data_IF_714678175525
#
_entry.id   IF_714678175525
#
_cell.length_a   1.000
_cell.length_b   1.000
_cell.length_c   1.000
_cell.angle_alpha   90.00
_cell.angle_beta   90.00
_cell.angle_gamma   90.00
#
_symmetry.space_group_name_H-M   'P 1'
#
loop_
_entity.id
_entity.type
_entity.pdbx_description
1 polymer ?
#
# COMPACT_ATOMS: atom_id res chain seq x y z
N UNK A 1 -15.72 2.31 7.67
CA UNK A 1 -14.77 2.02 8.58
C UNK A 1 -15.26 0.78 9.52
N UNK A 2 -14.95 -0.26 9.56
CA UNK A 2 -15.19 -1.48 10.57
C UNK A 2 -14.53 -0.70 12.06
N UNK A 3 -15.34 -0.77 13.01
CA UNK A 3 -14.93 -0.13 14.47
C UNK A 3 -13.83 -0.91 15.04
N UNK A 4 -13.85 -1.99 14.74
CA UNK A 4 -12.00 -3.38 15.27
C UNK A 4 -11.40 -2.46 14.77
N UNK A 5 -11.20 -1.73 13.88
CA UNK A 5 -9.90 -1.46 13.22
C UNK A 5 -9.02 -0.24 14.50
N UNK A 6 -9.43 0.16 15.15
CA UNK A 6 -9.34 0.66 16.26
C UNK A 6 -8.49 0.54 17.36
N UNK A 7 -8.40 -1.39 17.53
CA UNK A 7 -7.56 -1.79 18.65
C UNK A 7 -6.22 -1.92 18.05
N UNK A 8 -5.64 -1.86 16.72
CA UNK A 8 -4.74 -1.33 15.87
C UNK A 8 -4.42 0.14 16.06
N UNK A 9 -4.87 1.24 16.08
CA UNK A 9 -4.76 2.12 15.80
C UNK A 9 -4.13 3.03 17.02
N UNK A 10 -2.89 3.87 16.42
CA UNK A 10 -2.68 4.64 17.49
C UNK A 10 -2.73 6.26 16.51
N UNK A 11 -2.43 7.14 17.53
CA UNK A 11 -2.37 8.81 16.55
C UNK A 11 -1.17 8.77 15.83
N UNK A 12 -0.87 9.16 15.12
CA UNK A 12 0.51 9.33 13.82
C UNK A 12 0.94 10.27 14.71
N UNK A 13 0.21 11.44 15.60
CA UNK A 13 1.57 12.24 16.13
C UNK A 13 1.80 12.32 17.48
N UNK A 14 1.35 11.08 18.17
CA UNK A 14 1.86 11.09 19.68
C UNK A 14 1.13 9.98 20.11
N UNK A 15 1.25 8.63 19.25
CA UNK A 15 0.95 7.35 20.02
C UNK A 15 -0.30 7.37 21.02
N UNK A 16 -1.16 7.84 20.87
CA UNK A 16 -2.25 7.81 21.82
C UNK A 16 -3.50 7.39 21.42
N UNK A 17 -3.85 7.05 22.33
CA UNK A 17 -5.47 5.96 21.24
C UNK A 17 -6.50 7.21 20.95
N UNK A 18 -7.31 6.27 20.06
CA UNK A 18 -8.36 7.16 19.91
C UNK A 18 -9.75 7.46 20.38
N UNK A 19 -10.20 8.22 20.40
CA UNK A 19 -11.89 8.28 20.99
C UNK A 19 -13.14 7.94 19.40
N UNK A 20 -14.03 8.01 19.55
CA UNK A 20 -14.35 8.01 18.05
C UNK A 20 -16.12 8.78 18.36
N UNK A 21 -16.00 9.29 17.42
CA UNK A 21 -17.20 9.99 17.33
C UNK A 21 -17.87 10.14 15.60
N UNK A 22 -18.76 8.64 15.95
CA UNK A 22 -19.48 8.53 14.56
C UNK A 22 -20.38 9.45 14.34
N UNK A 23 -20.85 9.97 12.88
CA UNK A 23 -21.98 10.67 12.48
C UNK A 23 -22.94 9.96 12.11
N UNK A 24 -21.82 9.15 11.03
CA UNK A 24 -22.80 8.02 10.30
C UNK A 24 -22.26 6.79 10.33
N UNK A 25 -23.47 5.83 10.65
CA UNK A 25 -23.04 4.46 11.20
C UNK A 25 -24.03 3.37 10.40
N UNK A 26 -24.02 2.09 10.19
CA UNK A 26 -24.91 0.67 9.96
C UNK A 26 -24.18 -0.09 10.29
N UNK A 27 -25.34 -1.13 10.47
CA UNK A 27 -25.08 -2.23 10.22
C UNK A 27 -24.77 -3.18 9.07
N UNK A 28 -23.48 -3.37 8.89
CA UNK A 28 -23.98 -4.33 7.34
C UNK A 28 -23.62 -5.86 7.67
N UNK A 29 -24.66 -6.28 6.71
CA UNK A 29 -24.64 -7.86 6.40
C UNK A 29 -23.60 -8.58 6.50
N UNK A 30 -23.11 -9.47 7.60
CA UNK A 30 -21.90 -9.87 7.21
C UNK A 30 -22.51 -11.41 7.30
N UNK A 31 -21.97 -11.76 6.25
CA UNK A 31 -22.14 -13.25 5.78
C UNK A 31 -21.52 -14.42 6.88
N UNK A 32 -22.18 -15.64 6.77
CA UNK A 32 -22.21 -16.85 8.05
C UNK A 32 -20.71 -17.15 7.45
N UNK A 33 -20.18 -17.46 7.03
CA UNK A 33 -18.56 -17.89 6.93
C UNK A 33 -18.17 -17.00 7.69
N UNK A 34 -18.15 -15.25 7.33
CA UNK A 34 -17.28 -14.43 8.00
C UNK A 34 -17.54 -14.71 10.17
N UNK A 35 -19.42 -14.92 10.25
CA UNK A 35 -19.94 -14.71 11.59
C UNK A 35 -18.88 -16.32 12.46
N UNK A 36 -18.82 -17.28 11.65
CA UNK A 36 -18.54 -18.72 12.05
C UNK A 36 -16.98 -18.60 12.41
N UNK A 37 -15.83 -17.90 11.28
CA UNK A 37 -14.61 -17.33 10.77
C UNK A 37 -14.57 -16.78 12.71
N UNK A 38 -15.03 -15.46 12.85
CA UNK A 38 -15.10 -14.80 13.99
C UNK A 38 -15.20 -15.26 15.43
N UNK A 39 -16.37 -16.45 15.24
CA UNK A 39 -16.98 -17.18 16.69
C UNK A 39 -15.61 -18.06 17.20
N UNK A 40 -15.17 -18.73 16.02
CA UNK A 40 -14.11 -19.47 15.95
C UNK A 40 -12.76 -18.88 16.63
N UNK A 41 -12.27 -17.53 16.51
CA UNK A 41 -11.49 -16.86 17.03
C UNK A 41 -11.98 -16.03 17.87
N UNK A 42 -13.04 -16.43 18.88
CA UNK A 42 -13.21 -15.19 20.03
C UNK A 42 -13.64 -13.87 19.62
N UNK A 43 -13.93 -13.45 18.57
CA UNK A 43 -13.56 -11.90 18.64
C UNK A 43 -15.44 -11.58 17.84
N UNK A 44 -16.45 -12.22 17.79
CA UNK A 44 -17.97 -12.10 17.69
C UNK A 44 -18.42 -11.08 18.56
N UNK A 45 -18.22 -10.42 18.75
CA UNK A 45 -18.87 -9.68 19.95
C UNK A 45 -20.33 -8.58 19.05
N UNK A 46 -20.83 -7.86 20.44
CA UNK A 46 -22.05 -6.99 19.62
C UNK A 46 -22.19 -5.86 18.49
N UNK A 47 -20.62 -5.36 18.77
CA UNK A 47 -20.70 -4.45 17.29
C UNK A 47 -19.78 -5.31 16.06
N UNK A 48 -19.42 -6.16 16.16
CA UNK A 48 -18.86 -7.02 14.70
C UNK A 48 -19.46 -6.69 13.46
N UNK A 49 -20.64 -6.23 13.22
CA UNK A 49 -21.25 -5.63 12.36
C UNK A 49 -21.66 -4.26 12.37
N UNK A 50 -20.86 -3.49 13.17
CA UNK A 50 -20.79 -1.79 12.93
C UNK A 50 -19.91 -1.82 11.84
N UNK A 51 -20.48 -0.95 11.42
CA UNK A 51 -19.36 -0.34 10.19
C UNK A 51 -20.05 1.51 10.38
N UNK A 52 -18.76 2.54 10.34
CA UNK A 52 -18.91 3.85 10.34
C UNK A 52 -18.39 4.46 8.90
N UNK A 53 -19.48 5.20 8.95
CA UNK A 53 -19.41 6.01 7.42
C UNK A 53 -18.80 7.08 7.07
N UNK A 54 -18.88 7.96 8.16
CA UNK A 54 -18.40 9.21 8.69
C UNK A 54 -18.73 9.27 10.01
N UNK A 55 -17.52 10.05 10.51
CA UNK A 55 -17.10 10.39 11.82
C UNK A 55 -15.48 10.93 12.35
N UNK A 56 -14.90 11.09 13.54
CA UNK A 56 -13.91 11.52 13.76
C UNK A 56 -13.67 10.19 14.44
N UNK A 57 -11.88 10.41 14.16
CA UNK A 57 -11.33 9.51 15.32
C UNK A 57 -9.80 11.14 16.03
N UNK A 58 -10.67 10.88 17.42
CA UNK A 58 -10.08 11.93 18.26
C UNK A 58 -9.20 12.03 19.27
N UNK A 59 -8.19 12.12 19.00
CA UNK A 59 -7.14 12.33 20.14
C UNK A 59 -7.13 13.11 21.04
N UNK A 60 -7.34 12.87 22.24
CA UNK A 60 -7.27 13.53 23.51
C UNK A 60 -5.96 14.29 24.00
N UNK A 61 -4.95 13.26 23.77
CA UNK A 61 -3.65 13.88 24.27
C UNK A 61 -3.26 15.31 23.89
N UNK A 62 -3.45 15.13 22.14
CA UNK A 62 -2.76 16.39 21.01
C UNK A 62 -3.91 17.10 20.62
N UNK A 63 -4.89 16.90 20.87
CA UNK A 63 -6.15 17.45 20.59
C UNK A 63 -6.12 17.86 19.19
N UNK A 64 -6.32 16.74 18.53
CA UNK A 64 -5.83 16.66 16.92
C UNK A 64 -7.46 15.54 16.51
N UNK A 65 -8.17 16.03 15.42
CA UNK A 65 -8.73 15.40 14.90
C UNK A 65 -8.56 14.42 13.95
N UNK A 66 -8.64 13.57 12.89
CA UNK A 66 -9.16 12.72 11.67
C UNK A 66 -10.15 11.87 11.14
N UNK A 67 -10.30 12.58 10.06
CA UNK A 67 -11.67 12.40 9.55
C UNK A 67 -11.92 10.72 9.74
N UNK A 68 -12.89 10.52 9.44
CA UNK A 68 -13.39 8.51 8.48
C UNK A 68 -14.70 9.51 8.03
N UNK A 69 -13.91 9.63 6.91
CA UNK A 69 -14.61 9.62 5.63
C UNK A 69 -15.22 8.73 4.64
N UNK A 70 -16.31 8.49 4.24
CA UNK A 70 -16.87 7.33 3.48
C UNK A 70 -15.94 6.23 3.74
N UNK A 71 -16.23 6.15 5.06
CA UNK A 71 -15.87 4.62 5.56
C UNK A 71 -13.91 4.68 5.74
N UNK A 72 -13.49 5.66 5.52
CA UNK A 72 -12.18 5.42 5.12
C UNK A 72 -11.32 6.46 6.21
N UNK A 73 -10.63 5.88 7.46
CA UNK A 73 -9.95 7.19 8.46
C UNK A 73 -8.68 7.50 7.37
N UNK A 74 -9.00 8.80 7.64
CA UNK A 74 -7.54 9.56 6.82
C UNK A 74 -6.89 10.12 8.63
N UNK A 75 -5.91 9.10 8.22
CA UNK A 75 -4.78 9.48 9.08
C UNK A 75 -3.15 9.97 9.02
N UNK A 76 -3.22 10.75 7.53
CA UNK A 76 -1.65 11.49 7.45
C UNK A 76 -1.53 12.76 8.85
N UNK A 77 -0.83 12.95 8.97
CA UNK A 77 -0.95 14.18 9.67
C UNK A 77 -0.22 15.63 9.42
N UNK A 78 -0.53 15.89 8.07
CA UNK A 78 -1.07 17.25 7.57
C UNK A 78 -2.58 17.37 7.02
N UNK A 79 -2.54 18.48 6.59
CA UNK A 79 -4.41 18.41 5.64
C UNK A 79 -4.40 18.11 4.49
N UNK A 80 -4.87 17.56 3.93
CA UNK A 80 -5.23 17.46 2.69
C UNK A 80 -6.54 18.05 1.87
N UNK A 81 -6.44 18.23 0.92
CA UNK A 81 -7.90 18.48 -0.03
C UNK A 81 -9.24 17.68 0.99
N UNK A 82 -8.83 16.30 0.83
CA UNK A 82 -9.56 15.29 1.49
C UNK A 82 -10.89 15.81 3.06
N UNK A 83 -9.38 16.75 3.49
CA UNK A 83 -10.26 17.13 5.01
C UNK A 83 -10.69 18.21 5.03
N UNK A 84 -10.73 19.44 3.83
CA UNK A 84 -11.29 20.77 3.54
C UNK A 84 -13.12 19.88 3.10
N UNK A 85 -12.74 19.03 1.95
CA UNK A 85 -14.39 18.48 1.88
C UNK A 85 -14.81 17.95 2.84
N UNK A 86 -14.75 17.10 3.99
CA UNK A 86 -14.99 16.87 4.66
C UNK A 86 -15.40 17.36 5.90
N UNK A 87 -14.42 18.86 6.28
CA UNK A 87 -15.23 19.68 6.98
C UNK A 87 -16.18 20.45 5.99
N UNK A 88 -16.05 20.48 4.91
CA UNK A 88 -17.84 21.11 4.50
C UNK A 88 -18.90 19.98 4.30
N UNK A 89 -19.06 19.23 4.06
CA UNK A 89 -19.90 18.28 4.49
C UNK A 89 -20.73 18.43 5.86
N UNK A 90 -19.40 18.29 6.90
CA UNK A 90 -20.09 17.61 8.07
C UNK A 90 -19.58 19.15 9.01
N UNK A 91 -19.90 20.16 8.64
CA UNK A 91 -19.17 21.50 9.71
C UNK A 91 -20.45 21.46 10.94
N UNK A 92 -21.74 20.66 10.69
CA UNK A 92 -22.42 21.15 12.01
C UNK A 92 -22.85 19.90 12.90
N UNK A 93 -21.70 18.73 12.20
CA UNK A 93 -21.62 17.49 13.44
C UNK A 93 -20.47 17.93 13.79
N UNK A 94 -18.94 19.01 13.29
CA UNK A 94 -17.71 18.88 13.67
C UNK A 94 -18.24 20.04 15.10
N UNK A 95 -19.14 20.98 15.30
CA UNK A 95 -19.28 22.04 15.90
C UNK A 95 -19.28 21.37 17.59
N UNK A 96 -19.76 20.52 17.73
CA UNK A 96 -19.66 19.91 19.29
C UNK A 96 -18.12 19.76 20.00
N UNK A 97 -16.96 19.85 19.09
CA UNK A 97 -15.47 19.71 19.40
C UNK A 97 -14.62 20.76 18.69
N UNK A 98 -14.91 22.17 19.63
CA UNK A 98 -14.35 23.17 19.00
C UNK A 98 -12.78 22.86 19.78
N UNK A 99 -12.53 22.36 20.60
CA UNK A 99 -11.42 21.93 21.15
C UNK A 99 -10.20 20.80 20.49
N UNK A 100 -10.65 20.56 19.46
CA UNK A 100 -9.94 19.75 18.10
C UNK A 100 -9.33 20.80 16.82
N UNK A 101 -8.05 20.49 16.67
CA UNK A 101 -7.92 21.07 15.40
C UNK A 101 -7.66 19.90 14.11
N UNK A 102 -7.36 20.61 13.16
CA UNK A 102 -6.90 19.57 11.90
C UNK A 102 -5.40 19.03 11.89
N UNK A 103 -5.20 18.11 11.76
CA UNK A 103 -3.11 17.94 11.42
C UNK A 103 -2.63 18.73 10.61
N UNK A 104 -1.35 19.49 11.24
CA UNK A 104 -0.88 20.55 10.94
C UNK A 104 0.85 20.71 10.72
N UNK A 105 1.16 19.02 10.61
CA UNK A 105 2.45 18.73 10.63
C UNK A 105 2.58 19.14 9.21
N UNK A 106 4.15 19.07 8.68
CA UNK A 106 4.41 19.09 6.85
C UNK A 106 4.25 17.42 6.37
N UNK A 107 4.31 16.92 4.97
CA UNK A 107 4.50 15.77 4.87
C UNK A 107 6.26 15.65 4.66
N UNK A 108 6.62 14.47 4.57
CA UNK A 108 8.02 14.29 4.30
C UNK A 108 8.28 14.55 2.76
N UNK A 109 9.66 15.09 2.64
CA UNK A 109 9.88 15.24 0.86
C UNK A 109 9.46 14.32 -0.09
N UNK A 110 8.83 15.13 -0.66
CA UNK A 110 8.10 14.96 -2.17
C UNK A 110 7.04 14.06 -1.98
N UNK A 111 6.16 13.89 -0.70
CA UNK A 111 5.37 12.67 -0.96
C UNK A 111 3.95 13.38 -0.92
N UNK A 112 3.80 14.55 -1.34
CA UNK A 112 2.22 15.22 -2.16
C UNK A 112 2.36 14.51 -3.41
N UNK A 113 3.77 14.70 -4.00
CA UNK A 113 4.09 14.08 -5.23
C UNK A 113 3.58 12.90 -5.39
N UNK A 114 3.95 11.89 -4.63
CA UNK A 114 3.89 10.56 -4.59
C UNK A 114 2.55 10.30 -4.33
N UNK A 115 1.91 10.88 -3.37
CA UNK A 115 -0.05 10.79 -3.39
C UNK A 115 -0.52 10.92 -4.43
N UNK A 116 0.08 12.47 -5.18
CA UNK A 116 -1.42 12.65 -6.33
C UNK A 116 -1.04 12.01 -7.11
N UNK A 117 0.44 11.14 -7.14
CA UNK A 117 0.64 10.14 -8.57
C UNK A 117 0.20 9.20 -8.60
N UNK A 118 -0.37 8.52 -7.42
CA UNK A 118 -0.81 7.03 -6.97
C UNK A 118 -2.39 7.31 -7.22
N UNK A 119 -2.61 8.29 -6.70
CA UNK A 119 -4.27 8.57 -6.54
C UNK A 119 -4.78 8.78 -8.11
N UNK A 120 -4.19 9.80 -8.87
CA UNK A 120 -4.42 9.94 -10.29
C UNK A 120 -4.38 8.20 -11.13
N UNK A 121 -3.31 7.73 -10.55
CA UNK A 121 -3.07 6.38 -10.94
C UNK A 121 -4.87 5.29 -10.95
N UNK A 122 -4.61 5.32 -9.72
CA UNK A 122 -5.08 4.15 -9.43
C UNK A 122 -7.39 4.56 -9.13
N UNK A 123 -7.50 5.75 -8.61
CA UNK A 123 -8.74 6.25 -8.36
C UNK A 123 -10.04 5.65 -9.54
N UNK A 124 -9.65 5.36 -10.57
CA UNK A 124 -10.01 5.03 -12.13
C UNK A 124 -10.45 3.52 -11.86
N UNK A 125 -9.48 2.66 -11.07
CA UNK A 125 -9.40 1.32 -11.23
C UNK A 125 -10.63 0.25 -11.04
N UNK A 126 -11.17 -0.34 -12.37
CA UNK A 126 -11.93 -1.02 -12.08
C UNK A 126 -11.40 -3.09 -11.65
N UNK A 127 -12.31 -3.49 -11.18
CA UNK A 127 -11.62 -4.46 -10.62
C UNK A 127 -12.43 -5.55 -11.39
N UNK A 128 -11.54 -5.62 -12.57
CA UNK A 128 -12.10 -6.51 -13.88
C UNK A 128 -11.50 -8.10 -14.15
N UNK A 129 -10.83 -8.45 -13.52
CA UNK A 129 -9.97 -9.72 -12.75
C UNK A 129 -8.41 -9.45 -13.34
N UNK A 130 -8.00 -8.83 -14.00
CA UNK A 130 -6.77 -8.53 -14.18
C UNK A 130 -6.08 -7.34 -13.76
N UNK A 131 -4.71 -7.74 -13.22
CA UNK A 131 -4.01 -6.22 -13.01
C UNK A 131 -2.75 -6.64 -13.42
N UNK A 132 -1.74 -5.58 -14.48
CA UNK A 132 -0.36 -5.88 -14.80
C UNK A 132 -0.91 -7.07 -15.52
N UNK A 133 -1.23 -7.53 -16.75
CA UNK A 133 -1.31 -8.46 -17.66
C UNK A 133 -1.21 -9.72 -16.91
N UNK A 134 -1.84 -9.73 -15.64
CA UNK A 134 -1.94 -11.03 -14.62
C UNK A 134 -3.12 -11.48 -14.26
N UNK A 135 -3.69 -12.39 -14.10
CA UNK A 135 -4.96 -13.01 -13.33
C UNK A 135 -4.48 -12.56 -11.70
N UNK A 136 -5.85 -12.48 -11.17
CA UNK A 136 -6.23 -12.83 -9.91
C UNK A 136 -5.23 -13.92 -8.96
N UNK A 137 -5.99 -14.74 -9.87
CA UNK A 137 -5.33 -16.13 -9.25
C UNK A 137 -3.76 -16.17 -9.57
N UNK A 138 -2.73 -15.29 -10.72
CA UNK A 138 -0.95 -15.18 -10.58
C UNK A 138 -0.59 -14.39 -9.62
N UNK A 139 -1.92 -13.56 -9.13
CA UNK A 139 -1.70 -12.44 -8.22
C UNK A 139 -1.33 -12.64 -6.97
N UNK A 140 -2.56 -14.02 -6.50
CA UNK A 140 -2.30 -14.64 -5.73
C UNK A 140 -1.45 -15.41 -5.15
N UNK A 141 -1.43 -16.30 -6.07
CA UNK A 141 -0.03 -17.52 -6.11
C UNK A 141 0.81 -16.41 -6.11
N UNK A 142 1.69 -15.67 -6.29
CA UNK A 142 2.68 -14.86 -6.29
C UNK A 142 2.91 -14.29 -5.29
N UNK A 143 1.57 -13.66 -4.29
CA UNK A 143 1.77 -13.54 -2.86
C UNK A 143 2.12 -14.55 -2.10
N UNK A 144 1.36 -15.42 -2.27
CA UNK A 144 1.76 -16.81 -1.42
C UNK A 144 3.20 -17.02 -1.31
N UNK A 145 3.88 -17.25 -2.64
CA UNK A 145 5.29 -17.59 -2.57
C UNK A 145 6.12 -16.39 -2.23
N UNK A 146 5.94 -15.08 -2.52
CA UNK A 146 6.62 -14.03 -1.58
C UNK A 146 6.57 -13.83 0.02
N UNK A 147 5.88 -14.12 0.17
CA UNK A 147 5.67 -14.35 1.74
C UNK A 147 6.26 -15.73 2.30
N UNK A 148 6.21 -16.79 1.58
CA UNK A 148 6.30 -17.96 1.40
C UNK A 148 5.46 -18.92 2.82
N UNK A 149 5.46 -20.17 2.93
CA UNK A 149 5.03 -21.08 3.85
C UNK A 149 5.00 -20.88 5.40
N UNK A 150 6.51 -20.03 5.71
CA UNK A 150 6.76 -20.07 7.39
C UNK A 150 5.52 -18.79 7.97
N UNK A 151 5.76 -17.71 6.71
CA UNK A 151 4.66 -16.97 7.28
C UNK A 151 3.33 -17.34 7.05
N UNK A 152 2.85 -17.95 6.14
CA UNK A 152 1.73 -18.38 5.90
C UNK A 152 1.14 -19.20 7.46
N UNK A 153 1.88 -19.72 7.90
CA UNK A 153 1.81 -20.55 9.34
C UNK A 153 1.93 -19.43 10.67
N UNK A 154 2.43 -18.50 10.31
CA UNK A 154 2.86 -17.61 11.64
C UNK A 154 1.63 -16.54 11.77
N UNK A 155 1.29 -16.05 10.37
CA UNK A 155 -0.26 -15.32 9.92
C UNK A 155 -1.28 -15.77 10.05
N UNK A 156 -1.63 -17.24 10.33
CA UNK A 156 -3.17 -17.75 10.27
C UNK A 156 -3.57 -17.43 11.50
N UNK A 157 -4.96 -16.57 11.10
CA UNK A 157 -5.02 -16.45 12.24
C UNK A 157 -5.25 -15.10 13.14
N UNK A 158 -4.07 -14.45 12.71
CA UNK A 158 -3.50 -13.74 13.13
C UNK A 158 -3.78 -12.14 12.68
N UNK A 159 -2.57 -10.97 12.65
CA UNK A 159 -2.49 -9.98 11.84
C UNK A 159 -1.67 -9.35 10.62
N UNK A 160 -2.22 -9.85 9.33
CA UNK A 160 -1.74 -9.52 8.46
C UNK A 160 -1.32 -7.39 8.00
N UNK A 161 -0.03 -7.14 8.05
CA UNK A 161 -0.26 -5.17 7.48
C UNK A 161 0.39 -5.20 6.70
N UNK A 162 0.00 -4.82 5.69
CA UNK A 162 0.29 -4.17 4.00
C UNK A 162 0.39 -2.56 3.98
N UNK A 163 1.89 -2.60 3.54
CA UNK A 163 2.21 -1.02 3.56
C UNK A 163 1.98 -0.88 1.61
N UNK A 164 1.61 0.57 1.69
CA UNK A 164 1.36 0.87 -0.29
C UNK A 164 0.31 -0.27 -0.41
N UNK A 165 -0.61 -0.65 0.27
CA UNK A 165 -2.22 -2.01 -0.10
C UNK A 165 -2.65 -1.45 -2.05
N UNK A 166 -2.33 -0.17 -2.03
CA UNK A 166 -3.46 0.87 -3.52
C UNK A 166 -4.82 0.07 -3.60
N UNK A 167 -4.98 -0.74 -4.31
CA UNK A 167 -6.68 -1.13 -4.35
C UNK A 167 -7.22 -2.26 -3.64
N UNK A 168 -6.21 -3.16 -2.56
CA UNK A 168 -6.52 -4.09 -1.72
C UNK A 168 -6.79 -5.29 -2.03
N UNK A 169 -6.00 -5.80 -2.49
CA UNK A 169 -5.80 -7.59 -3.37
C UNK A 169 -4.88 -8.01 -2.84
N UNK A 170 -3.94 -7.42 -2.15
CA UNK A 170 -2.93 -8.37 -1.54
C UNK A 170 -3.36 -8.57 0.05
N UNK A 171 -3.93 -7.15 0.36
CA UNK A 171 -4.93 -6.85 2.02
C UNK A 171 -5.97 -8.32 1.92
N UNK A 172 -6.56 -8.55 0.53
CA UNK A 172 -7.74 -9.44 0.50
C UNK A 172 -6.98 -11.06 0.22
N UNK A 173 -5.86 -11.28 -0.51
CA UNK A 173 -5.65 -12.51 -0.36
C UNK A 173 -4.77 -12.83 1.16
N UNK A 174 -4.19 -12.18 1.45
CA UNK A 174 -3.92 -12.29 3.28
C UNK A 174 -5.43 -12.56 3.70
N UNK A 175 -5.90 -12.16 4.68
CA UNK A 175 -7.70 -12.30 5.01
C UNK A 175 -7.82 -13.87 4.37
N UNK A 176 -7.97 -13.79 3.01
CA UNK A 176 -8.53 -15.01 2.71
C UNK A 176 -7.80 -16.54 3.53
N UNK A 177 -6.43 -16.26 2.39
CA UNK A 177 -5.57 -17.73 2.95
C UNK A 177 -5.13 -17.73 4.46
N UNK A 178 -5.08 -16.17 5.05
CA UNK A 178 -4.30 -16.76 6.66
C UNK A 178 -5.54 -16.69 7.51
N UNK A 179 -7.23 -16.54 7.07
CA UNK A 179 -8.03 -16.61 8.11
C UNK A 179 -7.75 -15.23 8.83
N UNK A 180 -7.18 -14.03 8.90
CA UNK A 180 -6.94 -12.63 9.66
C UNK A 180 -7.31 -11.90 9.47
N UNK A 181 -7.33 -10.87 10.41
CA UNK A 181 -7.42 -9.37 10.16
C UNK A 181 -6.00 -9.13 9.52
N UNK A 182 -6.37 -8.31 8.30
CA UNK A 182 -5.94 -7.83 7.39
C UNK A 182 -5.62 -6.44 7.19
N UNK A 183 -4.79 -5.28 7.70
CA UNK A 183 -5.10 -3.81 7.20
C UNK A 183 -4.03 -4.20 6.20
N UNK A 184 -4.75 -2.86 5.12
CA UNK A 184 -3.86 -1.95 4.11
C UNK A 184 -3.78 -1.11 4.29
N UNK A 185 -2.35 -0.34 4.30
CA UNK A 185 -1.88 1.17 4.89
C UNK A 185 -2.02 1.48 2.79
N UNK A 186 -2.66 2.42 2.57
CA UNK A 186 -1.89 3.30 1.66
C UNK A 186 -1.73 4.86 1.66
N UNK A 187 -0.99 6.14 1.12
CA UNK A 187 -0.75 7.31 1.24
C UNK A 187 -1.76 7.86 0.13
N UNK A 188 -1.99 7.24 -0.81
CA UNK A 188 -2.60 7.65 -2.02
C UNK A 188 -4.28 7.39 -1.95
N UNK A 189 -4.82 7.93 -2.37
CA UNK A 189 -6.90 7.93 -2.53
C UNK A 189 -7.64 6.74 -3.32
N UNK A 190 -6.27 5.77 -3.49
CA UNK A 190 -6.66 4.31 -4.49
C UNK A 190 -6.99 3.36 -3.47
N UNK A 191 -6.51 3.88 -1.91
CA UNK A 191 -6.97 3.02 -0.57
C UNK A 191 -8.84 3.25 -0.57
N UNK A 192 -9.15 4.03 -0.83
CA UNK A 192 -11.22 4.51 -0.85
C UNK A 192 -11.52 3.45 -1.99
N UNK A 193 -10.78 3.54 -3.25
CA UNK A 193 -11.45 2.23 -3.99
C UNK A 193 -11.25 0.70 -2.95
N UNK A 194 -10.27 0.34 -2.53
CA UNK A 194 -9.90 -0.54 -1.63
C UNK A 194 -11.38 -0.70 -0.61
N UNK A 195 -11.43 0.74 0.53
CA UNK A 195 -12.31 0.78 0.70
C UNK A 195 -13.57 0.42 0.43
N UNK A 196 -14.10 0.79 -0.66
CA UNK A 196 -15.50 0.47 -1.23
C UNK A 196 -15.96 -0.98 -1.56
N UNK A 197 -14.66 -1.31 -2.80
CA UNK A 197 -15.01 -2.65 -3.28
C UNK A 197 -14.93 -3.63 -2.29
N UNK A 198 -14.55 -3.66 -1.12
CA UNK A 198 -13.73 -4.81 -0.20
C UNK A 198 -14.60 -4.31 1.59
N UNK A 199 -15.99 -3.17 0.96
CA UNK A 199 -16.84 -2.93 2.34
C UNK A 199 -17.62 -4.05 3.07
N UNK A 200 -17.87 -5.39 2.72
CA UNK A 200 -18.66 -5.98 3.50
C UNK A 200 -18.11 -7.65 4.13
N UNK A 201 -16.37 -7.11 4.05
CA UNK A 201 -15.73 -8.31 4.75
C UNK A 201 -15.02 -7.81 6.47
N UNK A 202 -15.38 -7.73 7.37
CA UNK A 202 -15.28 -7.36 8.66
C UNK A 202 -13.85 -7.83 9.05
N UNK A 203 -13.21 -8.26 8.08
CA UNK A 203 -11.55 -8.90 8.57
C UNK A 203 -10.74 -8.06 7.35
N UNK A 204 -11.18 -7.00 7.12
CA UNK A 204 -10.25 -5.53 6.11
C UNK A 204 -10.48 -4.93 6.48
N UNK A 205 -9.69 -4.11 6.79
CA UNK A 205 -9.11 -2.58 7.22
C UNK A 205 -8.40 -1.84 6.46
N UNK A 206 -8.80 -0.92 5.96
CA UNK A 206 -8.23 0.49 4.99
C UNK A 206 -8.03 1.45 5.54
N UNK A 207 -6.71 2.42 5.93
CA UNK A 207 -6.60 3.43 6.35
C UNK A 207 -5.49 4.25 5.38
N UNK A 208 -5.65 5.40 5.18
CA UNK A 208 -4.66 6.18 4.45
C UNK A 208 -3.97 6.78 5.71
N UNK A 209 -2.78 6.77 5.34
CA UNK A 209 -1.48 7.30 5.84
C UNK A 209 -0.43 7.05 5.27
N UNK A 210 0.88 7.68 5.64
CA UNK A 210 2.02 7.58 5.60
C UNK A 210 2.71 6.36 6.14
N UNK A 211 3.87 5.93 5.18
CA UNK A 211 4.81 5.32 5.52
C UNK A 211 5.87 5.56 6.69
N UNK A 212 6.21 6.62 7.19
CA UNK A 212 7.02 7.59 7.61
C UNK A 212 6.01 8.27 9.29
N UNK A 213 4.68 7.71 9.35
CA UNK A 213 3.95 8.32 10.39
C UNK A 213 3.07 7.21 10.40
N UNK A 214 3.22 6.26 10.77
CA UNK A 214 2.37 4.81 10.72
C UNK A 214 1.32 5.14 12.23
N UNK A 215 0.04 5.61 11.80
CA UNK A 215 -1.28 4.89 12.88
C UNK A 215 -1.71 4.21 13.38
N UNK A 216 -0.55 3.29 13.51
CA UNK A 216 -0.11 1.90 14.42
C UNK A 216 0.22 1.86 15.54
N UNK A 217 -0.17 0.76 16.47
CA UNK A 217 0.69 0.51 17.36
C UNK A 217 2.05 -0.30 16.99
N UNK A 218 3.27 -0.54 17.56
CA UNK A 218 4.37 -0.99 17.77
C UNK A 218 3.81 -2.81 17.69
N UNK A 219 4.47 -3.55 17.08
CA UNK A 219 4.58 -5.23 17.10
C UNK A 219 2.67 -5.93 17.03
N UNK A 220 2.17 -5.58 16.42
CA UNK A 220 0.43 -5.66 15.56
C UNK A 220 1.02 -6.90 14.21
N UNK A 221 2.04 -6.99 13.40
CA UNK A 221 1.80 -7.71 12.62
C UNK A 221 2.60 -8.57 12.85
N UNK A 222 2.23 -9.84 12.60
CA UNK A 222 2.68 -11.62 12.37
C UNK A 222 2.99 -11.26 10.73
N UNK A 223 2.55 -10.97 10.33
CA UNK A 223 3.05 -11.06 8.58
C UNK A 223 2.74 -9.13 8.56
N UNK A 224 4.08 -8.62 7.92
CA UNK A 224 4.37 -7.16 7.28
C UNK A 224 4.40 -7.57 6.24
N UNK A 225 4.26 -7.02 4.98
CA UNK A 225 4.20 -7.05 3.74
C UNK A 225 4.63 -5.59 3.13
N UNK A 226 5.13 -5.85 1.81
CA UNK A 226 5.38 -4.60 1.02
C UNK A 226 5.53 -4.54 -0.22
N UNK A 227 4.65 -4.28 -1.33
CA UNK A 227 5.31 -5.24 -2.89
C UNK A 227 5.23 -3.72 -3.75
N UNK A 228 6.88 -3.06 -4.20
CA UNK A 228 6.45 -1.97 -5.80
C UNK A 228 6.34 -0.58 -4.58
N UNK A 229 6.72 -0.77 -3.69
CA UNK A 229 6.19 1.24 -2.43
C UNK A 229 7.19 1.71 -2.27
N UNK A 230 8.07 1.10 -1.37
CA UNK A 230 9.19 1.82 -0.17
C UNK A 230 10.07 2.50 -1.21
N UNK A 231 10.59 2.09 -2.49
CA UNK A 231 11.29 2.25 -3.75
C UNK A 231 10.49 3.74 -3.96
N UNK A 232 9.58 4.39 -3.74
CA UNK A 232 8.94 5.41 -3.86
C UNK A 232 9.08 6.39 -3.04
N UNK A 233 9.33 6.33 -2.52
CA UNK A 233 9.94 6.82 -1.03
C UNK A 233 11.14 8.16 -0.52
N UNK A 234 11.49 9.18 -0.70
CA UNK A 234 12.51 10.06 -0.34
C UNK A 234 13.48 9.10 0.03
N UNK A 235 13.47 8.10 0.84
CA UNK A 235 14.41 7.07 1.28
C UNK A 235 14.02 5.70 1.73
N UNK A 236 14.26 4.90 0.87
CA UNK A 236 13.94 3.46 0.94
C UNK A 236 14.60 2.60 2.06
N UNK A 237 15.67 2.98 3.06
CA UNK A 237 16.03 2.88 4.01
C UNK A 237 15.26 3.50 5.14
N UNK A 238 15.14 4.42 5.20
CA UNK A 238 14.36 5.28 6.26
C UNK A 238 12.79 4.73 6.35
N UNK A 239 12.13 4.63 5.26
CA UNK A 239 11.12 3.61 5.26
C UNK A 239 11.06 2.48 5.72
N UNK A 240 11.78 1.59 5.26
CA UNK A 240 11.97 0.03 5.99
C UNK A 240 12.25 0.23 7.63
N UNK A 241 13.12 1.00 8.00
CA UNK A 241 13.22 1.21 9.19
C UNK A 241 11.85 1.55 9.97
N UNK A 242 11.01 2.82 9.52
CA UNK A 242 9.92 3.10 10.09
C UNK A 242 8.76 2.06 10.22
N UNK A 243 8.56 1.04 9.19
CA UNK A 243 7.59 0.26 9.06
C UNK A 243 7.97 -0.95 9.60
N UNK A 244 9.59 -1.16 10.09
CA UNK A 244 10.09 -2.59 10.41
C UNK A 244 9.57 -2.89 11.87
N UNK A 245 9.33 -1.93 12.89
CA UNK A 245 8.74 -1.96 14.01
C UNK A 245 7.35 -2.13 14.09
N UNK A 246 6.53 -2.38 12.96
CA UNK A 246 4.87 -2.67 13.14
C UNK A 246 4.85 -4.56 13.74
N UNK A 247 6.30 -4.90 12.80
CA UNK A 247 6.12 -6.50 13.00
C UNK A 247 6.44 -6.92 14.37
N UNK A 248 5.68 -8.02 14.86
CA UNK A 248 6.03 -8.44 16.23
C UNK A 248 7.11 -9.69 16.64
N UNK A 249 7.32 -9.80 17.63
CA UNK A 249 8.59 -10.88 17.72
C UNK A 249 7.73 -12.56 17.23
N UNK A 250 8.39 -12.74 16.69
CA UNK A 250 8.38 -13.88 16.21
C UNK A 250 7.46 -14.10 14.53
N UNK A 251 7.35 -13.01 14.05
CA UNK A 251 6.74 -11.98 13.12
C UNK A 251 7.10 -12.30 11.43
N UNK A 252 6.94 -12.48 10.48
CA UNK A 252 7.53 -12.15 9.20
C UNK A 252 7.62 -10.55 8.34
N UNK A 253 8.64 -10.24 7.69
CA UNK A 253 8.49 -9.23 7.40
C UNK A 253 8.71 -9.32 5.23
N UNK A 254 8.03 -9.12 4.56
CA UNK A 254 8.75 -9.46 3.36
C UNK A 254 8.65 -8.07 3.00
N UNK A 255 9.66 -7.33 1.76
CA UNK A 255 9.68 -6.31 1.40
C UNK A 255 10.43 -6.67 -0.40
N UNK A 256 9.45 -6.12 -1.20
CA UNK A 256 9.84 -5.97 -2.87
C UNK A 256 10.12 -4.62 -3.35
N UNK A 257 11.53 -4.24 -4.63
CA UNK A 257 11.79 -3.04 -4.45
C UNK A 257 12.14 -3.07 -5.98
N UNK A 258 12.59 -2.41 -6.65
CA UNK A 258 13.46 -2.02 -8.21
C UNK A 258 15.06 -2.72 -7.76
N UNK A 259 14.83 -3.50 -8.51
CA UNK A 259 16.84 -4.06 -8.42
C UNK A 259 17.70 -3.18 -9.12
N UNK A 260 18.91 -3.69 -9.24
CA UNK A 260 19.75 -3.14 -10.04
C UNK A 260 19.98 -3.71 -11.12
N UNK A 261 19.42 -4.59 -11.49
CA UNK A 261 19.20 -5.64 -12.88
C UNK A 261 18.72 -4.77 -14.10
N UNK A 262 17.57 -4.04 -13.50
CA UNK A 262 17.02 -2.86 -14.82
C UNK A 262 17.89 -2.03 -15.14
N UNK A 263 19.27 -1.77 -14.95
CA UNK A 263 19.92 -0.69 -15.06
C UNK A 263 20.99 -1.49 -15.64
N UNK A 264 21.47 -2.94 -16.36
CA UNK A 264 22.19 -3.56 -17.34
C UNK A 264 21.39 -3.88 -18.57
N UNK A 265 22.53 -3.97 -19.08
CA UNK A 265 21.91 -4.25 -20.73
C UNK A 265 22.60 -3.54 -22.00
N UNK A 266 21.96 -3.05 -22.85
CA UNK A 266 22.92 -2.25 -23.96
C UNK A 266 22.46 -0.82 -23.79
N UNK A 267 23.82 -0.41 -24.88
CA UNK A 267 23.95 1.01 -24.10
C UNK A 267 22.74 2.01 -24.56
N UNK A 268 21.85 1.21 -25.47
CA UNK A 268 20.72 2.56 -26.03
C UNK A 268 19.32 2.23 -24.20
N UNK A 269 19.34 0.98 -23.84
CA UNK A 269 18.83 1.14 -22.51
C UNK A 269 19.59 1.59 -21.32
N UNK A 270 20.88 1.80 -21.19
CA UNK A 270 21.22 2.90 -20.18
C UNK A 270 21.47 4.55 -20.68
N UNK A 271 21.32 4.84 -21.70
CA UNK A 271 21.09 6.02 -22.19
C UNK A 271 19.32 6.03 -21.91
N UNK A 272 18.39 5.29 -21.87
CA UNK A 272 16.76 5.50 -21.79
C UNK A 272 16.49 5.76 -20.57
N UNK A 273 17.31 4.90 -19.77
CA UNK A 273 17.24 4.92 -18.35
C UNK A 273 17.81 6.26 -17.28
N UNK A 274 18.63 7.25 -17.73
CA UNK A 274 19.31 8.20 -17.79
C UNK A 274 18.23 9.46 -18.09
N UNK A 275 17.99 9.29 -19.37
CA UNK A 275 16.31 9.89 -19.94
C UNK A 275 15.67 10.10 -18.40
N UNK A 276 14.95 8.80 -18.98
CA UNK A 276 13.88 8.36 -17.19
C UNK A 276 13.86 9.43 -16.13
N UNK A 277 14.86 9.11 -15.47
CA UNK A 277 16.13 9.74 -14.35
C UNK A 277 16.03 11.29 -14.26
N UNK A 278 16.04 12.11 -15.74
CA UNK A 278 16.54 13.40 -15.74
C UNK A 278 14.86 13.86 -15.59
N UNK A 279 14.05 13.10 -16.24
CA UNK A 279 12.52 13.89 -16.85
C UNK A 279 11.82 13.87 -16.01
N UNK A 280 11.53 12.57 -15.35
CA UNK A 280 11.06 11.77 -14.06
C UNK A 280 10.50 13.34 -12.75
N UNK A 281 11.66 14.19 -12.93
CA UNK A 281 11.31 15.00 -11.56
C UNK A 281 10.42 16.19 -12.30
N UNK A 282 10.58 16.27 -13.08
CA UNK A 282 9.86 17.46 -13.90
C UNK A 282 8.61 16.86 -14.36
N UNK A 283 8.19 15.77 -14.42
CA UNK A 283 6.61 15.37 -15.17
C UNK A 283 6.04 14.67 -13.75
N UNK A 284 6.66 14.39 -12.85
CA UNK A 284 6.15 14.28 -11.38
C UNK A 284 5.29 15.44 -10.65
N UNK A 285 6.20 16.67 -10.82
CA UNK A 285 6.00 17.37 -10.09
C UNK A 285 4.85 18.66 -10.47
N UNK A 286 4.92 18.12 -12.16
CA UNK A 286 4.07 19.49 -12.99
C UNK A 286 3.29 18.27 -13.83
N UNK A 287 2.18 17.17 -12.99
CA UNK A 287 1.51 16.62 -13.66
C UNK A 287 -0.07 16.61 -14.24
N UNK A 288 -0.45 17.61 -13.91
CA UNK A 288 -1.45 18.80 -14.32
C UNK A 288 -1.03 19.47 -15.66
N UNK A 289 0.10 19.86 -15.97
CA UNK A 289 1.01 20.43 -16.96
C UNK A 289 0.35 20.07 -18.25
N UNK A 290 -0.32 21.15 -19.17
CA UNK A 290 -0.14 20.35 -20.76
C UNK A 290 0.89 19.65 -20.86
N UNK A 291 2.13 20.42 -20.49
CA UNK A 291 3.72 19.87 -21.25
C UNK A 291 3.94 18.43 -20.48
N UNK A 292 3.50 17.98 -19.87
CA UNK A 292 3.97 16.84 -18.50
C UNK A 292 2.57 15.77 -19.54
N UNK A 293 1.28 15.54 -19.58
CA UNK A 293 0.21 15.09 -20.26
C UNK A 293 1.08 14.97 -21.72
N UNK A 294 1.61 15.57 -22.85
CA UNK A 294 1.91 15.75 -24.38
C UNK A 294 3.25 14.83 -23.72
N UNK A 295 4.05 14.67 -22.87
CA UNK A 295 5.06 13.72 -22.85
C UNK A 295 4.53 12.85 -22.28
N UNK A 296 3.76 12.19 -21.74
CA UNK A 296 3.09 11.34 -20.89
C UNK A 296 2.60 10.27 -22.21
N UNK A 297 1.87 11.09 -23.29
CA UNK A 297 1.71 10.71 -24.29
C UNK A 297 2.35 10.14 -25.08
N UNK A 298 3.08 11.11 -25.80
CA UNK A 298 4.50 10.75 -26.60
C UNK A 298 4.98 9.56 -25.74
N UNK A 299 5.52 9.45 -25.05
CA UNK A 299 6.35 7.96 -24.03
C UNK A 299 5.42 6.87 -24.54
N UNK A 300 3.87 7.20 -24.03
CA UNK A 300 2.91 6.38 -24.93
C UNK A 300 3.34 5.51 -26.07
N UNK A 301 3.27 6.49 -26.38
CA UNK A 301 3.34 5.73 -28.33
C UNK A 301 4.61 5.15 -28.57
N UNK A 302 5.92 5.88 -27.56
CA UNK A 302 7.15 5.27 -27.52
C UNK A 302 6.93 3.65 -26.95
N UNK A 303 6.17 3.61 -25.98
CA UNK A 303 5.47 2.05 -25.38
C UNK A 303 5.09 1.11 -26.33
N UNK A 304 3.99 1.46 -26.93
CA UNK A 304 3.48 0.49 -28.11
C UNK A 304 5.03 0.62 -29.41
N UNK A 305 5.27 1.14 -30.08
CA UNK A 305 6.31 0.76 -30.89
C UNK A 305 6.89 -0.20 -30.44
N UNK A 306 7.52 -0.16 -28.82
CA UNK A 306 8.36 -0.95 -28.69
C UNK A 306 7.79 -2.19 -28.19
N UNK A 307 6.57 -2.10 -27.56
CA UNK A 307 5.44 -3.37 -27.26
C UNK A 307 5.44 -4.00 -28.44
N UNK A 308 5.38 -3.76 -29.88
CA UNK A 308 5.19 -3.84 -30.83
C UNK A 308 5.96 -4.88 -31.64
N UNK A 309 7.36 -4.59 -31.34
CA UNK A 309 8.48 -4.79 -32.07
C UNK A 309 9.32 -6.13 -31.00
N UNK A 310 8.41 -6.16 -29.56
CA UNK A 310 9.09 -7.20 -28.88
C UNK A 310 7.41 -8.29 -29.13
N UNK A 311 6.25 -8.31 -29.41
CA UNK A 311 5.18 -8.76 -30.02
C UNK A 311 5.68 -9.77 -30.99
N UNK A 312 6.36 -9.05 -32.25
CA UNK A 312 6.67 -9.29 -33.77
C UNK A 312 8.01 -10.21 -33.60
N UNK A 313 8.70 -10.76 -32.12
CA UNK A 313 9.81 -10.99 -32.24
C UNK A 313 9.61 -12.60 -31.29
N UNK A 314 8.68 -12.49 -30.72
CA UNK A 314 7.72 -13.14 -29.71
C UNK A 314 6.54 -12.98 -29.53
N UNK A 315 5.83 -13.57 -30.35
CA UNK A 315 3.87 -13.52 -29.91
C UNK A 315 3.45 -14.14 -28.56
N UNK A 316 4.55 -14.42 -28.08
CA UNK A 316 3.92 -14.81 -26.15
C UNK A 316 3.78 -13.66 -25.86
N UNK A 317 4.52 -12.44 -26.12
CA UNK A 317 4.26 -11.35 -25.59
C UNK A 317 2.88 -10.63 -25.73
N UNK A 318 2.61 -9.87 -24.76
CA UNK A 318 0.75 -9.68 -24.95
C UNK A 318 1.10 -7.95 -25.90
N UNK A 319 0.65 -7.72 -26.41
CA UNK A 319 0.01 -6.59 -27.12
C UNK A 319 -0.68 -5.71 -26.98
N UNK A 320 0.23 -4.52 -26.24
CA UNK A 320 -0.42 -3.56 -25.51
C UNK A 320 -1.39 -2.60 -26.63
N UNK A 321 -2.39 -2.02 -25.76
CA UNK A 321 -3.35 -0.49 -26.84
C UNK A 321 -2.86 0.01 -25.58
N UNK A 322 -3.43 1.31 -26.46
CA UNK A 322 -2.88 3.15 -25.60
C UNK A 322 -3.41 2.78 -24.42
N UNK A 323 -4.33 2.73 -23.77
CA UNK A 323 -4.85 2.36 -22.32
C UNK A 323 -3.17 1.99 -21.89
N UNK A 324 -2.86 0.51 -22.02
CA UNK A 324 -1.83 0.19 -21.27
C UNK A 324 -0.98 0.66 -21.49
N UNK A 325 -0.67 0.98 -22.60
CA UNK A 325 0.95 1.81 -22.67
C UNK A 325 1.17 2.87 -21.78
N UNK A 326 -0.32 3.60 -21.90
CA UNK A 326 0.07 5.14 -21.37
C UNK A 326 0.04 4.71 -19.77
N UNK A 327 -0.43 3.98 -18.93
CA UNK A 327 -0.39 3.18 -17.74
C UNK A 327 1.00 2.66 -17.45
N UNK A 328 1.52 2.06 -18.20
CA UNK A 328 3.04 1.86 -18.12
C UNK A 328 3.50 3.12 -18.25
N UNK A 329 3.56 3.76 -18.81
CA UNK A 329 4.40 5.05 -19.17
C UNK A 329 3.98 5.80 -17.57
N UNK A 330 2.72 6.06 -17.11
CA UNK A 330 2.49 6.79 -15.69
C UNK A 330 3.35 6.14 -14.78
N UNK A 331 3.18 4.83 -14.50
CA UNK A 331 3.58 4.06 -13.26
C UNK A 331 5.10 4.42 -13.37
N UNK A 332 5.70 4.82 -14.27
CA UNK A 332 7.35 4.42 -14.45
C UNK A 332 7.88 6.17 -14.40
N UNK A 333 7.31 6.94 -15.47
CA UNK A 333 7.50 8.52 -15.02
C UNK A 333 6.97 9.93 -14.03
N UNK A 334 5.80 8.98 -13.51
CA UNK A 334 5.18 9.78 -12.66
C UNK A 334 5.47 9.94 -11.33
N UNK A 335 5.79 8.75 -10.58
CA UNK A 335 6.21 8.61 -9.39
C UNK A 335 7.38 9.72 -9.07
N UNK A 336 8.00 10.50 -8.15
CA UNK A 336 9.04 11.38 -7.81
C UNK A 336 9.95 10.52 -7.86
N UNK A 337 10.14 9.33 -7.42
CA UNK A 337 11.31 8.91 -6.52
C UNK A 337 10.94 7.56 -6.91
N UNK A 338 12.34 6.93 -7.93
CA UNK A 338 12.00 5.55 -7.71
C UNK A 338 13.60 4.65 -7.58
N UNK A 339 13.81 4.82 -6.32
CA UNK A 339 14.66 4.39 -6.26
C UNK A 339 15.41 2.49 -6.32
N UNK A 340 16.75 1.73 -6.75
CA UNK A 340 17.35 0.70 -6.60
C UNK A 340 18.09 0.35 -6.07
N UNK A 341 17.45 -0.98 -5.61
CA UNK A 341 18.47 -1.49 -4.22
C UNK A 341 19.05 -3.12 -4.52
N UNK A 342 20.00 -3.65 -4.43
CA UNK A 342 20.25 -4.76 -4.35
C UNK A 342 19.98 -5.49 -2.93
N UNK A 343 20.11 -6.63 -2.66
CA UNK A 343 19.85 -7.90 -1.68
C UNK A 343 20.72 -7.29 -0.49
N UNK A 344 22.24 -7.09 -0.90
CA UNK A 344 22.71 -6.68 0.59
C UNK A 344 22.54 -5.32 1.22
N UNK A 345 22.20 -4.63 0.46
CA UNK A 345 21.71 -2.92 1.19
C UNK A 345 20.37 -3.20 2.01
N UNK A 346 19.12 -3.88 1.26
CA UNK A 346 18.44 -4.24 1.88
C UNK A 346 18.27 -5.28 3.01
N UNK A 347 19.26 -6.34 2.74
CA UNK A 347 19.14 -6.96 3.99
C UNK A 347 20.15 -6.63 5.44
N UNK A 348 20.90 -5.54 5.12
CA UNK A 348 21.14 -4.46 5.81
C UNK A 348 20.22 -3.79 6.63
N UNK A 349 19.39 -3.48 5.58
CA UNK A 349 18.15 -2.52 6.73
C UNK A 349 17.46 -3.57 7.56
N UNK A 350 16.98 -4.83 7.02
CA UNK A 350 16.61 -5.45 8.06
C UNK A 350 17.13 -5.81 9.31
N UNK A 351 18.53 -6.03 8.71
CA UNK A 351 19.54 -6.63 10.59
C UNK A 351 19.04 -5.53 11.33
N UNK A 352 19.45 -4.59 10.54
CA UNK A 352 19.73 -2.73 11.41
C UNK A 352 18.17 -2.82 12.39
N UNK A 353 17.07 -2.97 11.43
CA UNK A 353 15.85 -3.67 12.28
C UNK A 353 15.04 -4.60 13.38
N UNK A 354 16.34 -5.18 13.68
CA UNK A 354 16.23 -6.41 14.81
C UNK A 354 16.20 -7.84 14.03
N UNK A 355 15.66 -7.81 12.68
CA UNK A 355 15.46 -8.97 11.64
C UNK A 355 16.24 -10.04 11.58
N UNK A 356 16.07 -11.36 11.81
CA UNK A 356 16.97 -12.19 11.91
C UNK A 356 16.29 -13.14 10.02
N UNK A 357 17.17 -14.59 10.11
CA UNK A 357 16.73 -15.30 9.00
C UNK A 357 16.62 -14.82 7.75
N UNK A 358 17.28 -13.63 8.06
CA UNK A 358 16.86 -12.31 6.04
C UNK A 358 17.38 -13.36 5.36
N UNK A 359 16.38 -13.76 3.97
CA UNK A 359 17.23 -14.20 2.62
C UNK A 359 16.51 -13.61 1.90
N UNK A 360 16.92 -13.73 0.76
CA UNK A 360 16.68 -13.05 -0.80
C UNK A 360 15.83 -14.41 -1.45
N UNK A 361 14.42 -14.31 -1.60
CA UNK A 361 13.42 -14.56 -2.51
C UNK A 361 13.58 -15.51 -3.54
N UNK A 362 13.73 -16.84 -3.65
CA UNK A 362 14.24 -16.81 -5.05
C UNK A 362 13.31 -16.96 -6.38
N UNK A 363 14.01 -16.18 -7.13
CA UNK A 363 12.60 -15.90 -8.91
C UNK A 363 12.73 -17.39 -9.31
N UNK A 364 12.62 -18.43 -8.80
CA UNK A 364 12.44 -19.66 -9.61
C UNK A 364 11.34 -19.84 -8.99
N UNK A 365 10.77 -19.31 -7.48
CA UNK A 365 9.89 -20.02 -6.71
C UNK A 365 8.55 -18.87 -7.16
N UNK A 366 8.75 -18.24 -7.90
CA UNK A 366 7.63 -17.18 -8.22
C UNK A 366 6.58 -18.28 -9.62
N UNK A 367 5.45 -17.78 -9.66
CA UNK A 367 5.00 -18.16 -11.15
C UNK A 367 5.72 -17.77 -12.07
N UNK A 368 5.93 -18.67 -13.28
CA UNK A 368 6.41 -18.47 -14.17
C UNK A 368 6.02 -17.01 -15.06
N UNK A 369 4.71 -16.73 -14.88
CA UNK A 369 4.88 -15.21 -15.18
C UNK A 369 5.64 -13.90 -14.90
N UNK A 370 5.84 -14.34 -13.71
CA UNK A 370 6.42 -13.22 -12.66
C UNK A 370 8.50 -13.76 -12.45
N UNK A 371 8.83 -14.95 -13.25
CA UNK A 371 9.71 -14.98 -13.14
C UNK A 371 10.94 -13.72 -13.73
N UNK A 372 10.97 -13.28 -14.50
CA UNK A 372 11.84 -12.49 -15.11
C UNK A 372 11.82 -11.45 -14.73
N UNK A 373 10.75 -10.76 -14.02
CA UNK A 373 10.58 -9.88 -13.21
C UNK A 373 11.38 -9.74 -12.08
N UNK A 374 11.01 -10.78 -11.10
CA UNK A 374 11.61 -11.48 -9.98
C UNK A 374 13.55 -11.58 -9.94
N UNK A 375 13.93 -11.87 -11.30
CA UNK A 375 15.73 -11.83 -11.29
C UNK A 375 16.06 -10.61 -11.55
N UNK A 376 15.13 -9.39 -12.20
CA UNK A 376 15.67 -8.27 -12.13
C UNK A 376 15.71 -7.54 -10.73
N UNK A 377 14.97 -7.72 -9.72
CA UNK A 377 14.18 -6.89 -8.93
C UNK A 377 14.49 -7.65 -7.57
N UNK A 378 14.34 -7.36 -6.55
CA UNK A 378 14.69 -7.41 -4.88
C UNK A 378 13.67 -7.86 -4.07
N UNK A 379 13.38 -9.26 -4.00
CA UNK A 379 12.29 -9.63 -2.82
C UNK A 379 13.28 -10.11 -1.82
N UNK A 380 13.14 -9.44 -0.49
CA UNK A 380 13.57 -10.04 0.57
C UNK A 380 12.43 -10.30 1.87
N UNK A 381 12.57 -11.41 2.03
CA UNK A 381 12.06 -11.68 3.69
C UNK A 381 13.18 -11.96 4.78
N UNK A 382 12.54 -11.70 6.15
CA UNK A 382 13.34 -11.70 7.30
C UNK A 382 12.13 -11.88 8.39
N UNK A 383 12.61 -12.81 9.39
CA UNK A 383 12.15 -12.81 10.77
C UNK A 383 11.96 -11.85 11.83
N UNK A 384 11.15 -11.52 12.94
CA UNK A 384 11.86 -10.67 14.03
C UNK A 384 11.81 -11.80 15.11
N UNK A 385 13.17 -12.23 15.42
CA UNK A 385 13.36 -12.92 16.87
C UNK A 385 12.38 -13.07 17.98
N UNK A 386 12.45 -13.78 18.44
CA UNK A 386 11.76 -14.31 19.82
C UNK A 386 12.18 -13.96 21.04
N UNK A 387 11.59 -13.02 21.96
CA UNK A 387 12.42 -12.91 23.21
C UNK A 387 12.47 -13.54 23.48
N UNK A 388 13.47 -14.37 24.58
CA UNK A 388 13.33 -15.86 25.15
C UNK A 388 12.90 -15.55 26.31
#
# INVERSE_FOLDING_TARGET
>A
MWSRVTNWLSCPTCSGNFDIAAFSEERIHVSDAHRELASARGILGPDFDRYIEAGLLLCSRCRIFFPIFRGLPILVPYTTPVHHEFAAEFQANMAPFPEYRFPASSPVSGEQYVMNSFSTEWLAYEYDGVIWDLSYEDHERRFLSEIGPDAVRAGNRGTFLEIGCGIGLSTFFASKNLECDAIGVDLSMAVLVATRHFRDNPFLHFVQASAFSLPLKKQIADVLYTHGVLHHTYSTEAAVKSVGPRCREGGWMYVWLYGPGSKGGSVARRIAFRLEEATRPFIARNLASPVSRVSLATLALAYLLVNRLHHAKDSTVEMYDYGKALHAARDRFTPLYAHRHDYLEVSGWFRDVGFEEVVQVDWRTMPTANQDNYRRNTGVRGRMPQTP
#
